data_IF_912097794215
#
_entry.id   IF_912097794215
#
_cell.length_a   1.000
_cell.length_b   1.000
_cell.length_c   1.000
_cell.angle_alpha   90.00
_cell.angle_beta   90.00
_cell.angle_gamma   90.00
#
_symmetry.space_group_name_H-M   'P 1'
#
loop_
_entity.id
_entity.type
_entity.pdbx_description
1 polymer ?
#
# COMPACT_ATOMS: atom_id res chain seq x y z
N UNK A 1 3.17 27.41 28.87
CA UNK A 1 4.43 26.06 28.30
C UNK A 1 2.50 25.99 27.44
N UNK A 2 2.81 25.47 26.73
CA UNK A 2 1.73 24.89 25.36
C UNK A 2 2.04 23.01 25.49
N UNK A 3 0.56 22.67 26.19
CA UNK A 3 0.74 21.18 26.57
C UNK A 3 0.62 20.52 25.13
N UNK A 4 1.05 19.04 24.70
CA UNK A 4 0.67 18.10 23.48
C UNK A 4 -0.38 18.46 23.70
N UNK A 5 -1.09 18.44 22.84
CA UNK A 5 -2.36 18.28 22.29
C UNK A 5 -2.37 16.45 21.32
N UNK A 6 -3.15 15.79 22.95
CA UNK A 6 -3.37 14.48 22.18
C UNK A 6 -3.84 14.68 20.58
N UNK A 7 -3.08 14.00 19.62
CA UNK A 7 -3.53 13.54 18.23
C UNK A 7 -5.20 12.89 18.26
N UNK A 8 -5.73 13.42 17.46
CA UNK A 8 -7.48 13.50 17.29
C UNK A 8 -6.96 11.39 17.17
N UNK A 9 -7.73 10.93 17.82
CA UNK A 9 -7.92 9.80 18.03
C UNK A 9 -8.62 8.91 16.25
N UNK A 10 -8.25 8.82 15.32
CA UNK A 10 -8.92 8.07 14.20
C UNK A 10 -9.84 7.41 14.40
N UNK A 11 -11.18 7.59 13.99
CA UNK A 11 -12.59 6.38 14.15
C UNK A 11 -12.17 5.22 13.51
N UNK A 12 -12.32 4.07 14.70
CA UNK A 12 -11.52 2.15 14.50
C UNK A 12 -12.20 1.90 12.82
N UNK A 13 -11.35 0.92 12.86
CA UNK A 13 -11.91 0.42 11.44
C UNK A 13 -11.52 0.70 10.55
N UNK A 14 -10.01 1.64 9.98
CA UNK A 14 -9.51 1.71 8.83
C UNK A 14 -8.63 0.81 7.77
N UNK A 15 -8.74 -0.47 8.19
CA UNK A 15 -8.12 -1.61 8.09
C UNK A 15 -6.68 -1.39 8.01
N UNK A 16 -5.97 -2.22 7.36
CA UNK A 16 -4.42 -2.11 7.34
C UNK A 16 -4.02 -0.49 7.29
N UNK A 17 -2.80 -0.22 8.15
CA UNK A 17 -2.31 1.32 8.38
C UNK A 17 -0.99 1.16 7.17
N UNK A 18 -1.24 1.90 6.06
CA UNK A 18 -0.83 1.49 4.76
C UNK A 18 1.24 1.97 5.58
N UNK A 19 0.95 3.06 6.47
CA UNK A 19 2.12 3.84 7.31
C UNK A 19 3.21 2.82 7.42
N UNK A 20 2.00 2.17 8.67
CA UNK A 20 3.00 1.02 9.32
C UNK A 20 3.72 0.11 8.26
N UNK A 21 2.95 -0.17 7.03
CA UNK A 21 3.80 -1.19 5.94
C UNK A 21 4.64 -0.37 5.37
N UNK A 22 4.82 1.14 5.25
CA UNK A 22 5.61 1.64 4.77
C UNK A 22 7.13 1.80 5.49
N UNK A 23 7.05 1.91 7.23
CA UNK A 23 7.77 1.93 7.64
C UNK A 23 8.61 0.11 8.03
N UNK A 24 7.55 -0.66 7.73
CA UNK A 24 8.06 -2.35 8.09
C UNK A 24 9.22 -2.31 6.95
N UNK A 25 8.62 -2.11 5.59
CA UNK A 25 9.49 -2.39 4.32
C UNK A 25 10.79 -1.41 4.06
N UNK A 26 11.73 -1.76 3.35
CA UNK A 26 13.12 -0.84 2.84
C UNK A 26 13.53 -0.80 1.62
N UNK A 27 12.77 -2.07 1.05
CA UNK A 27 13.07 -1.95 -0.61
C UNK A 27 12.32 -0.54 -1.64
N UNK A 28 12.86 -0.38 -2.59
CA UNK A 28 12.43 0.53 -3.43
C UNK A 28 11.22 0.32 -4.02
N UNK A 29 10.43 1.13 -4.90
CA UNK A 29 9.03 0.57 -5.79
C UNK A 29 10.04 0.26 -6.83
N UNK A 30 9.50 -1.16 -7.49
CA UNK A 30 9.58 -1.69 -8.86
C UNK A 30 10.28 -2.63 -8.38
N UNK A 31 10.91 -2.85 -7.13
CA UNK A 31 12.20 -3.97 -6.82
C UNK A 31 11.17 -4.96 -6.36
N UNK A 32 10.96 -6.31 -7.13
CA UNK A 32 10.30 -7.17 -7.19
C UNK A 32 10.45 -8.32 -5.86
N UNK A 33 9.15 -8.57 -5.51
CA UNK A 33 9.79 -9.65 -4.27
C UNK A 33 8.80 -10.84 -4.08
N UNK A 34 7.85 -10.23 -4.95
CA UNK A 34 6.21 -11.24 -4.97
C UNK A 34 6.25 -11.93 -6.43
N UNK A 35 6.61 -13.09 -6.52
CA UNK A 35 6.55 -13.63 -8.03
C UNK A 35 5.16 -13.82 -8.08
N UNK A 36 4.82 -13.00 -9.66
CA UNK A 36 3.28 -13.04 -10.11
C UNK A 36 3.15 -14.25 -11.33
N UNK A 37 2.53 -14.71 -11.05
CA UNK A 37 2.22 -16.25 -12.50
C UNK A 37 1.54 -15.45 -13.92
N UNK A 38 1.73 -15.48 -14.67
CA UNK A 38 1.50 -15.23 -15.93
C UNK A 38 0.26 -15.08 -16.56
N UNK A 39 -0.56 -16.18 -15.76
CA UNK A 39 -1.76 -16.45 -16.39
C UNK A 39 -3.51 -16.13 -16.07
N UNK A 40 -3.17 -14.74 -16.48
CA UNK A 40 -3.88 -13.84 -16.16
C UNK A 40 -3.42 -12.40 -16.38
N UNK A 41 -3.21 -11.88 -17.85
CA UNK A 41 -3.32 -10.32 -17.86
C UNK A 41 -4.73 -9.76 -17.48
N UNK A 42 -4.99 -9.47 -16.46
CA UNK A 42 -5.74 -8.40 -15.67
C UNK A 42 -5.18 -6.78 -15.78
N UNK A 43 -6.16 -6.09 -16.44
CA UNK A 43 -5.70 -4.46 -17.14
C UNK A 43 -5.84 -4.17 -15.69
N UNK A 44 -4.44 -3.57 -15.22
CA UNK A 44 -3.88 -3.04 -13.98
C UNK A 44 -4.60 -1.63 -13.87
N UNK A 45 -4.68 -0.73 -15.12
CA UNK A 45 -5.04 0.56 -15.28
C UNK A 45 -6.53 0.33 -14.63
N UNK A 46 -7.61 -0.55 -15.05
CA UNK A 46 -8.80 -0.64 -14.99
C UNK A 46 -9.19 -1.18 -13.14
N UNK A 47 -8.09 -1.82 -13.16
CA UNK A 47 -7.80 -2.18 -11.31
C UNK A 47 -8.02 -1.25 -10.75
N UNK A 48 -6.88 -0.47 -10.62
CA UNK A 48 -6.54 0.54 -9.88
C UNK A 48 -6.87 1.84 -10.14
N UNK A 49 -7.91 2.25 -11.48
CA UNK A 49 -9.24 3.24 -11.24
C UNK A 49 -10.36 3.14 -10.45
N UNK A 50 -10.15 2.14 -10.10
CA UNK A 50 -11.55 1.59 -8.80
C UNK A 50 -11.41 2.62 -7.63
N UNK A 51 -10.09 2.84 -7.17
CA UNK A 51 -9.66 3.92 -6.25
C UNK A 51 -9.35 4.85 -6.23
N UNK A 52 -10.06 5.98 -5.60
CA UNK A 52 -9.80 7.59 -5.48
C UNK A 52 -7.85 7.69 -4.90
N UNK A 53 -7.40 6.90 -4.50
CA UNK A 53 -5.89 7.07 -4.91
C UNK A 53 -5.25 5.65 -4.44
N UNK A 54 -3.75 6.00 -4.78
CA UNK A 54 -3.25 5.07 -4.52
C UNK A 54 -3.17 4.65 -2.95
N UNK A 55 -3.46 5.15 -2.17
CA UNK A 55 -3.31 5.03 -0.81
C UNK A 55 -4.10 4.49 -0.65
N UNK A 56 -5.46 4.24 -1.02
CA UNK A 56 -6.65 3.63 -0.28
C UNK A 56 -6.63 2.52 -1.37
N UNK A 57 -6.18 2.39 -2.70
CA UNK A 57 -5.53 0.65 -3.31
C UNK A 57 -4.77 0.10 -2.64
N UNK A 58 -3.89 1.03 -1.59
CA UNK A 58 -2.76 -0.23 -1.02
C UNK A 58 -3.89 -0.74 -0.04
N UNK A 59 -4.33 0.74 0.90
CA UNK A 59 -4.64 -0.52 1.82
C UNK A 59 -5.82 -1.06 1.93
N UNK A 60 -6.93 -1.38 0.55
CA UNK A 60 -7.38 -2.62 0.41
C UNK A 60 -6.74 -3.65 -0.37
N UNK A 61 -5.41 -3.55 -0.81
CA UNK A 61 -4.74 -4.56 -1.25
C UNK A 61 -4.04 -5.77 -0.37
N UNK A 62 -3.49 -4.40 1.04
CA UNK A 62 -2.91 -5.43 2.00
C UNK A 62 -4.46 -5.93 2.64
N UNK A 63 -5.71 -5.33 2.82
CA UNK A 63 -6.88 -5.68 3.90
C UNK A 63 -6.93 -7.12 2.98
N UNK A 64 -7.01 -7.39 1.54
CA UNK A 64 -7.44 -8.74 0.70
C UNK A 64 -6.33 -9.66 0.79
N UNK A 65 -4.80 -9.92 1.37
CA UNK A 65 -3.77 -10.60 1.95
C UNK A 65 -2.66 -10.29 0.79
N UNK A 66 -2.81 -9.01 0.56
CA UNK A 66 -1.13 -8.41 -0.12
C UNK A 66 -0.35 -7.88 1.04
N UNK A 67 0.94 -8.32 0.73
CA UNK A 67 1.66 -8.36 -0.90
C UNK A 67 1.71 -9.56 -0.87
N UNK A 68 1.63 -11.02 -0.06
CA UNK A 68 1.43 -12.24 -0.45
C UNK A 68 0.85 -12.62 -1.40
N UNK A 69 -0.37 -12.51 -1.64
CA UNK A 69 -1.49 -12.34 -2.46
C UNK A 69 -2.09 -11.39 -3.20
N UNK A 70 -1.67 -10.77 -4.37
CA UNK A 70 -2.58 -9.78 -5.14
C UNK A 70 -3.61 -10.60 -5.86
N UNK A 71 -4.35 -10.37 -5.30
CA UNK A 71 -6.02 -11.08 -5.58
C UNK A 71 -6.63 -9.50 -6.43
N UNK A 72 -6.73 -8.23 -6.27
CA UNK A 72 -6.75 -7.40 -6.94
C UNK A 72 -6.35 -6.91 -8.28
N UNK A 73 -5.13 -7.79 -8.86
CA UNK A 73 -4.37 -7.05 -9.67
C UNK A 73 -4.11 -6.24 -9.89
N UNK A 74 -3.47 -5.34 -9.23
CA UNK A 74 -2.96 -4.09 -8.78
C UNK A 74 -1.67 -3.73 -8.33
N UNK A 75 -0.57 -5.21 -8.30
CA UNK A 75 0.50 -5.10 -8.21
C UNK A 75 1.15 -6.34 -8.79
N UNK A 76 0.69 -5.78 -10.39
CA UNK A 76 1.61 -6.88 -11.54
C UNK A 76 3.06 -6.86 -11.14
N UNK A 77 3.96 -6.13 -11.20
CA UNK A 77 5.40 -6.30 -10.64
C UNK A 77 5.97 -6.81 -9.91
N UNK A 78 4.81 -7.34 -8.66
CA UNK A 78 4.92 -8.00 -7.53
C UNK A 78 6.20 -7.14 -6.47
N UNK A 79 5.96 -5.91 -6.03
CA UNK A 79 7.09 -4.94 -5.59
C UNK A 79 5.96 -5.13 -4.57
N UNK A 80 5.03 -5.29 -3.98
CA UNK A 80 4.18 -5.01 -2.71
C UNK A 80 3.74 -3.85 -2.69
N UNK A 81 3.41 -3.30 -3.14
CA UNK A 81 3.30 -1.73 -3.55
C UNK A 81 2.19 -1.71 -4.97
N UNK A 82 0.53 -1.46 -4.27
CA UNK A 82 0.00 -1.71 -5.19
C UNK A 82 -0.44 0.03 -6.00
N UNK A 83 -1.33 -0.12 -7.13
CA UNK A 83 -1.26 1.16 -8.10
C UNK A 83 0.01 2.20 -8.48
N UNK A 84 1.20 1.57 -7.96
CA UNK A 84 2.40 2.47 -8.04
C UNK A 84 2.18 3.43 -6.75
N UNK A 85 1.79 3.12 -5.73
CA UNK A 85 1.71 3.94 -4.09
C UNK A 85 3.06 3.85 -3.66
N UNK A 86 3.72 4.89 -3.72
CA UNK A 86 4.89 5.32 -2.89
C UNK A 86 4.82 5.46 -1.51
N UNK A 87 6.04 4.50 -0.91
CA UNK A 87 5.98 4.25 0.49
C UNK A 87 7.38 5.32 1.02
N UNK A 88 7.89 5.84 0.21
CA UNK A 88 8.66 6.66 0.31
C UNK A 88 9.04 7.95 1.35
N UNK A 89 7.43 8.61 0.92
CA UNK A 89 7.19 10.03 1.96
C UNK A 89 6.73 9.59 3.44
N UNK A 90 6.71 8.09 3.65
CA UNK A 90 5.81 8.03 4.95
C UNK A 90 7.52 7.92 5.75
N UNK A 91 8.82 7.24 5.53
CA UNK A 91 9.79 6.59 5.79
C UNK A 91 10.88 8.15 6.24
N UNK A 92 10.59 9.23 5.07
CA UNK A 92 11.25 10.28 5.45
C UNK A 92 10.72 10.93 6.92
N UNK A 93 9.33 10.67 7.73
CA UNK A 93 8.71 11.32 8.60
C UNK A 93 9.63 10.53 9.84
N UNK A 94 10.89 9.50 9.87
CA UNK A 94 11.40 9.34 10.57
C UNK A 94 12.87 9.60 10.60
N UNK A 95 13.37 10.18 9.92
CA UNK A 95 14.27 10.93 9.89
C UNK A 95 14.91 12.39 10.35
#
# INVERSE_FOLDING_TARGET
TVQPQDLPQRPGDTGPNIVEFALATNHAPGVQLYRRGGLGVRDVNAACAKFASPDLAQQEFLARGGPDRDRLGVDPDGDGFACSWDPRPFRTALQ
#
